data_IF_255973711638
#
_entry.id   IF_255973711638
#
_cell.length_a   1.000
_cell.length_b   1.000
_cell.length_c   1.000
_cell.angle_alpha   90.00
_cell.angle_beta   90.00
_cell.angle_gamma   90.00
#
_symmetry.space_group_name_H-M   'P 1'
#
loop_
_entity.id
_entity.type
_entity.pdbx_description
1 polymer ?
#
# COMPACT_ATOMS: atom_id res chain seq x y z
N UNK A 1 9.30 0.97 -14.74
CA UNK A 1 8.45 1.45 -15.28
C UNK A 1 7.01 1.07 -14.92
N UNK A 2 6.71 -0.65 -14.80
CA UNK A 2 5.70 -1.15 -14.67
C UNK A 2 5.34 -0.33 -13.24
N UNK A 3 6.10 -0.61 -12.36
CA UNK A 3 5.22 -0.05 -11.24
C UNK A 3 5.05 1.45 -11.23
N UNK A 4 5.40 2.12 -11.59
CA UNK A 4 5.09 3.54 -11.83
C UNK A 4 3.78 3.71 -12.68
N UNK A 5 3.97 2.65 -13.60
CA UNK A 5 2.73 3.11 -14.41
C UNK A 5 1.41 2.67 -13.79
N UNK A 6 1.69 1.43 -12.72
CA UNK A 6 0.49 1.19 -11.68
C UNK A 6 0.07 1.66 -10.73
N UNK A 7 1.44 2.44 -10.50
CA UNK A 7 0.81 3.76 -9.03
C UNK A 7 -0.17 4.38 -9.52
N UNK A 8 0.18 5.21 -10.91
CA UNK A 8 -0.77 6.33 -12.00
C UNK A 8 -1.90 4.96 -12.04
N UNK A 9 -2.12 4.18 -12.35
CA UNK A 9 -3.17 3.36 -12.34
C UNK A 9 -4.15 3.21 -11.59
N UNK A 10 -3.70 3.41 -10.71
CA UNK A 10 -4.48 3.28 -8.84
C UNK A 10 -4.90 4.41 -8.40
N UNK A 11 -3.91 5.53 -8.85
CA UNK A 11 -4.55 6.67 -8.64
C UNK A 11 -5.82 7.17 -9.32
N UNK A 12 -5.65 6.74 -10.68
CA UNK A 12 -7.06 7.16 -11.08
C UNK A 12 -7.86 6.11 -11.02
N UNK A 13 -8.12 4.86 -10.74
CA UNK A 13 -8.98 3.89 -10.48
C UNK A 13 -9.37 4.71 -8.59
N UNK A 14 -8.58 5.35 -7.95
CA UNK A 14 -9.07 6.05 -6.72
C UNK A 14 -9.95 7.12 -7.33
N UNK A 15 -9.93 7.94 -8.27
CA UNK A 15 -10.77 9.02 -8.72
C UNK A 15 -11.72 8.65 -9.21
N UNK A 16 -12.15 7.09 -9.30
CA UNK A 16 -13.35 6.86 -10.20
C UNK A 16 -13.18 6.36 -11.97
N UNK A 17 -12.28 6.13 -11.72
CA UNK A 17 -11.76 5.38 -13.15
C UNK A 17 -11.58 4.13 -12.76
N UNK A 18 -12.69 3.26 -12.86
CA UNK A 18 -12.11 2.20 -12.69
C UNK A 18 -11.95 0.55 -13.43
N UNK A 19 -11.43 0.95 -14.48
CA UNK A 19 -11.21 0.56 -15.62
C UNK A 19 -9.46 0.41 -15.70
N UNK A 20 -8.80 1.81 -15.05
CA UNK A 20 -7.31 1.55 -14.85
C UNK A 20 -7.28 0.20 -13.49
N UNK A 21 -8.08 -0.19 -12.62
CA UNK A 21 -7.78 -1.59 -11.80
C UNK A 21 -7.43 -2.73 -12.88
N UNK A 22 -7.38 -2.51 -13.96
CA UNK A 22 -7.20 -3.91 -15.08
C UNK A 22 -5.88 -3.22 -15.26
N UNK A 23 -5.72 -2.42 -15.57
CA UNK A 23 -4.07 -1.63 -16.05
C UNK A 23 -3.19 -1.95 -14.85
N UNK A 24 -3.60 -1.82 -13.48
CA UNK A 24 -2.60 -2.32 -12.19
C UNK A 24 -2.40 -3.47 -12.40
N UNK A 25 -3.67 -4.42 -12.40
CA UNK A 25 -3.19 -5.94 -12.07
C UNK A 25 -2.37 -6.55 -13.18
N UNK A 26 -2.60 -5.52 -14.46
CA UNK A 26 -1.63 -6.25 -15.67
C UNK A 26 -0.31 -6.06 -15.23
N UNK A 27 -0.02 -4.76 -14.75
CA UNK A 27 1.56 -4.26 -14.51
C UNK A 27 1.81 -5.18 -13.34
N UNK A 28 1.17 -5.55 -12.70
CA UNK A 28 1.55 -5.87 -11.09
C UNK A 28 1.62 -8.12 -11.85
N UNK A 29 0.76 -8.19 -12.81
CA UNK A 29 1.80 -9.14 -13.17
C UNK A 29 2.71 -9.61 -13.94
N UNK A 30 3.32 -8.16 -14.70
CA UNK A 30 4.26 -8.20 -15.70
C UNK A 30 5.43 -7.73 -14.71
N UNK A 31 5.19 -7.60 -13.36
CA UNK A 31 6.30 -7.38 -12.51
C UNK A 31 6.81 -8.65 -12.06
N UNK A 32 5.78 -9.38 -12.07
CA UNK A 32 5.98 -10.73 -11.02
C UNK A 32 7.24 -11.72 -12.06
N UNK A 33 7.15 -11.20 -13.08
CA UNK A 33 7.58 -11.82 -14.59
C UNK A 33 9.04 -11.21 -14.23
N UNK A 34 9.83 -10.35 -14.02
CA UNK A 34 10.62 -10.44 -13.82
C UNK A 34 11.61 -11.20 -13.29
N UNK A 35 11.21 -11.75 -12.59
CA UNK A 35 12.17 -12.73 -11.48
C UNK A 35 12.65 -12.13 -10.47
N UNK A 36 12.75 -10.96 -10.24
CA UNK A 36 13.16 -10.46 -9.37
C UNK A 36 12.37 -9.88 -7.58
N UNK A 37 13.07 -10.03 -6.60
CA UNK A 37 12.46 -10.10 -5.16
C UNK A 37 11.75 -9.05 -4.90
N UNK A 38 12.46 -7.87 -5.55
CA UNK A 38 11.78 -6.48 -5.33
C UNK A 38 10.50 -5.91 -6.10
N UNK A 39 10.70 -6.66 -7.32
CA UNK A 39 9.59 -6.65 -8.23
C UNK A 39 8.67 -7.46 -7.35
N UNK A 40 8.78 -8.66 -7.20
CA UNK A 40 7.65 -9.18 -6.75
C UNK A 40 6.74 -8.48 -5.62
N UNK A 41 7.78 -8.14 -4.76
CA UNK A 41 7.40 -7.03 -3.41
C UNK A 41 6.48 -5.95 -3.88
N UNK A 42 6.87 -5.23 -5.11
CA UNK A 42 6.06 -4.51 -5.27
C UNK A 42 5.03 -4.74 -5.48
N UNK A 43 4.84 -5.73 -6.94
CA UNK A 43 3.54 -6.48 -7.21
C UNK A 43 2.98 -6.86 -6.05
N UNK A 44 3.21 -7.16 -5.08
CA UNK A 44 2.18 -7.94 -4.01
C UNK A 44 1.76 -6.56 -3.50
N UNK A 45 1.88 -5.15 -3.45
CA UNK A 45 1.25 -4.24 -3.21
C UNK A 45 0.28 -3.81 -4.03
N UNK A 46 0.81 -3.98 -5.26
CA UNK A 46 0.21 -3.52 -6.54
C UNK A 46 -1.22 -4.00 -6.33
N UNK A 47 -1.39 -5.52 -6.36
CA UNK A 47 -2.33 -6.25 -5.84
C UNK A 47 -3.25 -6.08 -4.96
N UNK A 48 -2.64 -5.76 -3.86
CA UNK A 48 -3.39 -5.58 -2.43
C UNK A 48 -4.19 -4.17 -2.68
N UNK A 49 -3.35 -3.22 -3.15
CA UNK A 49 -4.70 -1.73 -3.51
C UNK A 49 -5.52 -2.30 -3.92
N UNK A 50 -5.56 -3.12 -4.99
CA UNK A 50 -6.60 -3.22 -6.64
C UNK A 50 -7.37 -4.10 -5.56
N UNK A 51 -7.38 -5.11 -4.62
CA UNK A 51 -7.95 -5.66 -4.06
C UNK A 51 -8.84 -4.99 -2.73
N UNK A 52 -8.47 -4.02 -2.57
CA UNK A 52 -8.70 -2.87 -1.38
C UNK A 52 -9.79 -2.38 -2.04
N UNK A 53 -9.83 -1.85 -3.36
CA UNK A 53 -10.76 -1.21 -4.09
C UNK A 53 -11.89 -1.70 -4.70
N UNK A 54 -11.79 -3.19 -4.94
CA UNK A 54 -12.74 -4.01 -4.96
C UNK A 54 -13.70 -4.18 -3.73
N UNK A 55 -13.66 -3.75 -2.54
CA UNK A 55 -14.29 -4.01 -1.45
C UNK A 55 -14.15 -5.02 -0.73
N UNK A 56 -13.18 -6.06 -1.05
CA UNK A 56 -13.00 -6.54 -0.18
C UNK A 56 -11.69 -6.95 0.66
N UNK A 57 -11.90 -6.36 1.48
CA UNK A 57 -11.62 -5.78 3.24
C UNK A 57 -10.63 -6.67 3.74
N UNK A 58 -10.97 -7.95 4.30
CA UNK A 58 -10.25 -9.32 4.69
C UNK A 58 -8.96 -9.83 3.81
N UNK A 59 -9.61 -9.86 2.06
CA UNK A 59 -8.55 -10.38 1.73
C UNK A 59 -7.73 -9.27 1.49
N UNK A 60 -7.69 -7.76 1.40
CA UNK A 60 -6.63 -6.76 1.22
C UNK A 60 -5.55 -6.66 2.36
N UNK A 61 -6.71 -7.07 3.92
CA UNK A 61 -5.42 -6.86 4.49
C UNK A 61 -4.57 -8.02 4.94
N UNK A 62 -5.56 -9.25 4.35
CA UNK A 62 -4.10 -10.37 4.18
C UNK A 62 -3.15 -10.28 3.19
N UNK A 63 -3.58 -9.42 1.98
CA UNK A 63 -2.73 -9.47 1.05
C UNK A 63 -1.78 -8.05 1.52
N UNK A 64 -1.96 -7.35 2.29
CA UNK A 64 -1.18 -6.19 2.51
C UNK A 64 0.05 -6.53 3.62
N UNK A 65 -0.64 -7.56 4.42
CA UNK A 65 0.19 -8.49 5.45
C UNK A 65 1.62 -9.27 4.53
N UNK A 66 1.24 -9.74 3.50
CA UNK A 66 2.37 -10.52 2.76
C UNK A 66 3.46 -9.51 2.22
N UNK A 67 2.34 -8.47 1.75
CA UNK A 67 3.29 -7.82 0.56
C UNK A 67 4.37 -6.72 1.47
N UNK A 68 3.80 -6.45 3.05
CA UNK A 68 4.69 -5.26 4.10
C UNK A 68 6.11 -6.56 4.22
N UNK A 69 5.44 -7.91 4.58
CA UNK A 69 6.83 -9.23 5.19
C UNK A 69 7.78 -9.13 3.61
N UNK A 70 7.00 -9.26 2.16
CA UNK A 70 8.00 -9.33 0.95
C UNK A 70 8.79 -7.85 1.05
N UNK A 71 8.18 -6.95 1.09
CA UNK A 71 8.97 -5.76 1.00
C UNK A 71 10.28 -5.73 2.13
N UNK A 72 9.64 -5.82 3.54
CA UNK A 72 10.91 -6.13 4.11
C UNK A 72 11.93 -6.78 3.34
N UNK A 73 11.64 -8.10 3.48
CA UNK A 73 12.93 -8.72 2.83
C UNK A 73 13.82 -7.88 2.02
N UNK A 74 12.87 -7.38 1.52
CA UNK A 74 13.47 -6.97 0.06
C UNK A 74 14.22 -5.48 0.62
N UNK A 75 14.46 -5.00 1.66
CA UNK A 75 14.74 -3.90 1.95
C UNK A 75 14.19 -3.02 1.43
N UNK A 76 13.23 -2.61 1.19
CA UNK A 76 12.14 -1.45 1.02
C UNK A 76 11.78 -1.05 1.92
N UNK A 77 12.17 -0.30 2.97
CA UNK A 77 11.13 -0.27 4.45
C UNK A 77 10.45 1.00 3.87
N UNK A 78 10.61 1.87 3.60
CA UNK A 78 9.43 2.62 3.38
C UNK A 78 8.49 2.60 2.41
N UNK A 79 8.12 1.04 1.27
CA UNK A 79 6.81 0.88 0.92
C UNK A 79 6.71 -0.24 1.85
N UNK A 80 7.15 -1.26 2.71
CA UNK A 80 6.73 -1.59 3.59
C UNK A 80 6.10 -1.21 4.62
N UNK A 81 6.56 0.27 4.86
CA UNK A 81 5.80 1.26 6.36
C UNK A 81 4.39 1.46 5.79
N UNK A 82 4.37 1.98 4.41
CA UNK A 82 3.07 2.64 3.31
C UNK A 82 2.34 1.26 4.00
N UNK A 83 2.76 0.11 3.42
CA UNK A 83 1.80 -0.84 3.37
C UNK A 83 0.97 -1.26 4.64
N UNK A 84 1.79 -1.22 5.71
CA UNK A 84 2.00 -1.36 7.19
C UNK A 84 0.65 0.13 7.71
N UNK A 85 0.69 1.36 6.81
CA UNK A 85 0.03 1.71 7.40
C UNK A 85 -1.61 2.21 6.38
N UNK A 86 -1.74 1.06 5.17
CA UNK A 86 -2.86 1.02 4.74
C UNK A 86 -3.50 -0.12 5.29
N UNK A 87 -2.53 -0.80 5.92
CA UNK A 87 -3.44 -2.13 6.25
C UNK A 87 -4.24 -1.99 7.95
N UNK A 88 -3.62 -0.79 8.38
CA UNK A 88 -3.67 -0.08 9.79
C UNK A 88 -5.26 0.59 9.43
N UNK A 89 -5.39 1.25 8.11
CA UNK A 89 -6.25 1.93 7.94
C UNK A 89 -7.60 0.85 7.35
N UNK A 90 -7.36 -0.04 6.82
CA UNK A 90 -8.39 -1.12 6.42
C UNK A 90 -8.80 -1.94 7.51
N UNK A 91 -8.06 -2.21 8.84
CA UNK A 91 -8.52 -3.04 10.10
C UNK A 91 -9.26 -2.17 10.92
N UNK A 92 -9.10 -0.98 10.87
CA UNK A 92 -9.88 0.22 11.59
C UNK A 92 -10.25 0.21 12.80
N UNK A 93 -9.79 -0.55 13.69
CA UNK A 93 -9.69 -0.88 15.02
C UNK A 93 -8.96 -0.43 15.75
N UNK A 94 -8.55 -0.74 17.10
CA UNK A 94 -6.75 -0.76 17.99
C UNK A 94 -5.77 -1.38 17.29
N UNK A 95 -5.88 -2.58 16.70
CA UNK A 95 -4.56 -2.87 16.09
C UNK A 95 -4.33 -2.39 15.34
N UNK A 96 -5.44 -1.77 14.19
CA UNK A 96 -5.28 -0.96 13.15
C UNK A 96 -4.38 0.65 13.35
N UNK A 97 -4.77 0.92 14.75
CA UNK A 97 -4.33 2.52 14.93
C UNK A 97 -2.66 1.67 15.45
N UNK A 98 -2.26 1.16 16.12
CA UNK A 98 -1.12 0.68 16.50
C UNK A 98 -0.07 0.48 14.85
N UNK A 99 -0.87 -0.02 14.10
CA UNK A 99 -0.46 -0.09 12.81
C UNK A 99 0.31 1.13 12.10
N UNK A 100 -1.07 2.04 12.21
CA UNK A 100 -0.81 3.53 11.95
C UNK A 100 0.28 3.85 12.91
N UNK A 101 0.45 3.97 13.78
CA UNK A 101 1.75 4.68 14.71
C UNK A 101 2.46 4.06 14.70
N UNK A 102 3.06 3.10 14.08
CA UNK A 102 4.23 2.44 13.95
C UNK A 102 4.87 2.83 13.15
N UNK A 103 3.64 2.90 12.13
CA UNK A 103 4.35 3.19 10.25
C UNK A 103 5.07 4.85 10.28
N UNK A 104 3.68 5.47 11.26
CA UNK A 104 4.12 7.01 11.37
C UNK A 104 5.43 7.10 12.11
N UNK A 105 6.29 6.58 12.75
CA UNK A 105 7.14 6.55 13.27
C UNK A 105 8.67 6.41 12.60
N UNK A 106 8.26 4.90 11.65
CA UNK A 106 9.22 4.54 10.56
C UNK A 106 9.26 5.77 9.98
N UNK A 107 8.16 6.38 9.09
CA UNK A 107 8.35 7.68 8.45
C UNK A 107 8.80 9.15 8.93
N UNK A 108 8.53 9.02 10.22
CA UNK A 108 9.19 10.37 11.18
C UNK A 108 10.59 10.05 11.58
N UNK A 109 11.30 9.00 11.36
CA UNK A 109 12.58 8.87 12.06
C UNK A 109 13.62 9.13 10.73
N UNK A 110 12.84 9.02 9.52
CA UNK A 110 13.44 9.43 8.25
C UNK A 110 13.24 11.05 8.01
N UNK A 111 12.79 11.23 9.06
CA UNK A 111 12.24 13.15 8.85
C UNK A 111 10.79 13.12 7.36
N UNK A 112 10.12 12.58 7.80
CA UNK A 112 8.86 12.55 6.72
C UNK A 112 7.88 13.20 7.56
N UNK A 113 7.72 14.28 6.93
CA UNK A 113 6.95 15.26 7.94
C UNK A 113 5.36 15.10 7.71
N UNK A 114 4.73 14.64 6.36
CA UNK A 114 3.77 14.61 5.96
C UNK A 114 3.36 13.12 5.59
N UNK A 115 3.12 12.29 6.61
CA UNK A 115 3.01 10.72 6.49
C UNK A 115 1.64 10.63 5.67
N UNK A 116 0.66 10.99 6.10
CA UNK A 116 0.00 11.08 4.58
C UNK A 116 -0.16 11.37 3.63
N UNK A 117 0.43 11.81 2.61
CA UNK A 117 0.97 12.33 1.58
C UNK A 117 2.17 11.13 1.35
N UNK A 118 3.04 10.60 1.46
CA UNK A 118 3.92 10.09 1.48
C UNK A 118 3.25 8.33 0.95
N UNK A 119 2.31 8.31 1.98
CA UNK A 119 1.78 7.11 1.60
C UNK A 119 0.82 6.75 0.71
N UNK A 120 0.45 8.35 0.58
CA UNK A 120 -0.72 7.88 -1.04
C UNK A 120 0.26 7.79 -2.33
N UNK A 121 1.58 8.44 -2.22
CA UNK A 121 2.59 8.63 -2.95
C UNK A 121 3.24 6.91 -3.51
N UNK A 122 3.40 5.91 -2.48
CA UNK A 122 3.85 5.18 -2.49
C UNK A 122 3.13 3.27 -2.58
N UNK A 123 1.51 4.09 -1.73
CA UNK A 123 0.35 3.05 -1.92
C UNK A 123 -0.53 3.45 -2.02
N UNK A 124 -0.75 4.04 -3.64
CA UNK A 124 -2.05 5.14 -4.03
C UNK A 124 -3.34 4.31 -3.95
N UNK A 125 -4.82 4.76 -3.78
CA UNK A 125 -5.66 4.20 -3.98
C UNK A 125 -6.94 4.73 -3.06
N UNK A 126 -8.01 3.59 -2.90
CA UNK A 126 -9.05 4.40 -2.21
C UNK A 126 -8.73 3.84 -1.09
N UNK A 127 -8.97 4.27 0.11
CA UNK A 127 -8.57 3.98 1.50
C UNK A 127 -9.53 4.71 2.80
N UNK A 128 -10.36 4.03 3.23
CA UNK A 128 -10.50 4.31 4.41
C UNK A 128 -9.98 5.95 5.32
N UNK A 129 -10.77 6.76 5.80
CA UNK A 129 -9.69 7.91 6.15
C UNK A 129 -9.88 7.19 7.85
N UNK A 130 -9.06 6.73 8.45
CA UNK A 130 -8.24 6.94 9.95
C UNK A 130 -7.14 6.87 9.86
N UNK A 131 -6.72 7.79 11.02
CA UNK A 131 -5.04 8.53 11.31
C UNK A 131 -4.97 7.71 12.08
N UNK A 132 -3.46 7.95 12.68
CA UNK A 132 -2.99 7.54 13.71
C UNK A 132 -3.48 8.05 15.34
N UNK A 133 -2.99 7.30 15.96
CA UNK A 133 -4.05 7.85 17.54
C UNK A 133 -2.90 8.65 18.15
N UNK A 134 -3.29 10.05 17.62
CA UNK A 134 -2.40 11.05 17.76
C UNK A 134 -3.50 12.17 18.89
N UNK A 135 -4.13 12.00 18.84
CA UNK A 135 -4.67 13.12 19.51
C UNK A 135 -5.21 13.28 20.23
N UNK A 136 -5.47 13.53 20.75
CA UNK A 136 -6.15 14.02 21.18
C UNK A 136 -6.14 14.34 21.80
#
# INVERSE_FOLDING_TARGET
MRFFRARIALARAADGEVAYLRTAAADAARLEREDAVWASALASLVRASAIAMTGNRIEAVSQLGAAQRALREAGMSHYAAAAQYRRGQLLGNDEGRELLADATRVFTEQTIVNVPRITNLLAPGSWPNLSAPNRV
#
